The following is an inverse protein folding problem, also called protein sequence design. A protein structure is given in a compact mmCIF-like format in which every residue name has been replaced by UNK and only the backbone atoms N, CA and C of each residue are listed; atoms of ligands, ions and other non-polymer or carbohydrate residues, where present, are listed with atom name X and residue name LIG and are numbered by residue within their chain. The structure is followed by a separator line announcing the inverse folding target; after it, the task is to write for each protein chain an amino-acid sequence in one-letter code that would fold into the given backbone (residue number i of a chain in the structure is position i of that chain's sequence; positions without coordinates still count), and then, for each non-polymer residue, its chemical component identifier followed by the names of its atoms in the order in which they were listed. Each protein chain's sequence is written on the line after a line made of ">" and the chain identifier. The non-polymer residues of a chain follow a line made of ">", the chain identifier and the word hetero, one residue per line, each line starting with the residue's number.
data_IF_550564112281
#
_entry.id   IF_550564112281
#
_cell.length_a   1.000
_cell.length_b   1.000
_cell.length_c   1.000
_cell.angle_alpha   90.00
_cell.angle_beta   90.00
_cell.angle_gamma   90.00
#
_symmetry.space_group_name_H-M   'P 1'
#
loop_
_entity.id
_entity.type
_entity.pdbx_description
1 polymer ?
#
# COMPACT_ATOMS: atom_id res chain seq x y z
N UNK A 1 -6.47 1.20 -25.38
CA UNK A 1 -4.92 0.59 -24.74
C UNK A 1 -4.92 0.41 -23.73
N UNK A 2 -4.94 -0.75 -22.86
CA UNK A 2 -5.13 -0.89 -21.50
C UNK A 2 -4.11 -0.53 -20.58
N UNK A 3 -3.72 0.77 -20.19
CA UNK A 3 -3.16 1.53 -19.39
C UNK A 3 -3.26 0.42 -17.91
N UNK A 4 -2.32 -0.83 -17.89
CA UNK A 4 -1.78 -1.01 -16.66
C UNK A 4 -1.35 -0.19 -16.04
N UNK A 5 -2.30 0.92 -15.22
CA UNK A 5 -1.72 1.86 -14.29
C UNK A 5 -1.02 0.48 -13.13
N UNK A 6 -0.28 0.71 -12.69
CA UNK A 6 0.75 -0.04 -11.35
C UNK A 6 0.39 1.49 -10.54
N UNK A 7 0.49 0.91 -9.13
CA UNK A 7 0.89 1.57 -7.97
C UNK A 7 2.08 1.31 -7.94
N UNK A 8 2.62 2.17 -7.54
CA UNK A 8 4.18 2.01 -6.68
C UNK A 8 4.17 3.07 -5.24
N UNK A 9 5.36 2.39 -4.65
CA UNK A 9 6.05 3.33 -3.67
C UNK A 9 6.97 2.27 -3.01
N UNK A 10 7.86 3.06 -2.21
CA UNK A 10 8.74 3.02 -1.57
C UNK A 10 8.36 2.94 0.62
N UNK A 11 8.42 1.59 0.86
CA UNK A 11 8.06 1.85 2.12
C UNK A 11 8.95 2.53 3.11
N UNK A 12 8.32 3.28 3.90
CA UNK A 12 9.31 4.08 4.89
C UNK A 12 9.14 3.08 6.14
N UNK A 13 9.98 3.58 6.99
CA UNK A 13 10.22 2.72 8.49
C UNK A 13 9.08 2.78 9.27
N UNK A 14 8.18 3.51 9.54
CA UNK A 14 6.79 3.89 10.02
C UNK A 14 6.13 2.59 9.44
N UNK A 15 5.78 2.49 7.84
CA UNK A 15 5.03 1.60 7.41
C UNK A 15 5.77 0.16 7.44
N UNK A 16 6.81 -0.47 7.43
CA UNK A 16 7.28 -1.41 7.50
C UNK A 16 7.31 -2.15 9.13
N UNK A 17 7.31 -0.96 9.97
CA UNK A 17 7.11 -1.09 11.58
C UNK A 17 5.66 -1.77 12.02
N UNK A 18 4.72 -0.79 11.13
CA UNK A 18 3.16 -0.95 11.49
C UNK A 18 2.30 -1.74 10.58
N UNK A 19 3.09 -2.23 9.55
CA UNK A 19 2.48 -3.54 8.77
C UNK A 19 1.35 -2.73 7.78
N UNK A 20 1.85 -1.62 7.36
CA UNK A 20 0.63 -1.19 6.47
C UNK A 20 1.45 -0.30 5.10
N UNK A 21 0.92 -0.01 4.10
CA UNK A 21 1.30 1.10 3.13
C UNK A 21 0.17 2.24 3.03
N UNK A 22 0.79 3.49 3.39
CA UNK A 22 -0.12 4.64 3.06
C UNK A 22 -0.82 5.04 1.45
N UNK A 23 -1.12 4.85 1.15
CA UNK A 23 -1.66 5.37 -0.02
C UNK A 23 -1.52 6.63 -0.55
N UNK A 24 -1.16 6.86 -1.47
CA UNK A 24 -1.11 8.69 -2.11
C UNK A 24 -2.04 9.27 -2.36
N UNK A 25 -2.45 10.17 -1.88
CA UNK A 25 -4.02 10.90 -2.17
C UNK A 25 -4.30 11.41 -3.64
N UNK A 26 -3.59 11.44 -4.48
CA UNK A 26 -3.23 11.52 -5.84
C UNK A 26 -3.17 10.53 -6.79
N UNK A 27 -3.63 9.44 -5.70
CA UNK A 27 -3.75 7.91 -6.23
C UNK A 27 -4.31 7.00 -5.93
N UNK A 28 -5.69 7.64 -5.02
CA UNK A 28 -6.71 7.09 -3.88
C UNK A 28 -7.42 6.24 -4.67
N UNK A 29 -7.89 7.24 -5.85
CA UNK A 29 -8.83 6.15 -6.88
C UNK A 29 -8.66 5.30 -7.60
N UNK A 30 -7.08 4.66 -7.84
CA UNK A 30 -6.24 3.78 -8.06
C UNK A 30 -7.21 2.45 -6.98
N UNK A 31 -7.24 2.43 -5.99
CA UNK A 31 -8.10 1.82 -5.18
C UNK A 31 -9.44 1.64 -4.83
N UNK A 32 -10.07 0.79 -4.37
CA UNK A 32 -11.74 0.79 -4.37
C UNK A 32 -11.48 1.57 -3.26
N UNK A 33 -12.80 2.51 -3.10
CA UNK A 33 -13.51 3.59 -2.26
C UNK A 33 -13.34 2.97 -0.70
N UNK A 34 -12.37 4.09 -0.05
CA UNK A 34 -12.42 3.59 1.08
C UNK A 34 -13.48 2.65 1.96
N UNK A 35 -12.68 2.24 2.74
CA UNK A 35 -14.38 0.90 3.55
C UNK A 35 -14.56 -0.13 2.65
N UNK A 36 -14.37 0.03 1.21
CA UNK A 36 -14.82 -1.00 0.28
C UNK A 36 -13.79 -1.96 0.58
N UNK A 37 -14.04 -3.50 0.65
CA UNK A 37 -13.34 -4.92 0.98
C UNK A 37 -13.08 -5.36 -0.38
N UNK A 38 -11.57 -5.14 -0.62
CA UNK A 38 -11.10 -6.39 -1.97
C UNK A 38 -10.16 -7.56 -1.67
N UNK A 39 -9.68 -7.92 -2.70
CA UNK A 39 -8.94 -9.32 -2.36
C UNK A 39 -7.74 -8.53 -3.01
N UNK A 40 -6.40 -8.71 -1.81
CA UNK A 40 -4.78 -8.49 -2.05
C UNK A 40 -4.07 -9.83 -2.15
N UNK A 41 -3.75 -9.83 -3.15
CA UNK A 41 -2.96 -11.44 -3.55
C UNK A 41 -1.52 -10.70 -3.50
N UNK A 42 -0.77 -11.76 -2.20
CA UNK A 42 0.50 -11.24 -1.96
C UNK A 42 0.93 -12.61 -1.60
N UNK A 43 2.20 -13.53 -2.27
CA UNK A 43 3.28 -14.11 -2.62
C UNK A 43 1.99 -15.64 -2.33
N UNK A 44 1.70 -15.31 -3.36
CA UNK A 44 0.23 -16.04 -4.07
C UNK A 44 -1.08 -16.37 -2.83
N UNK A 45 -1.01 -16.08 -1.87
CA UNK A 45 -2.25 -15.90 -0.97
C UNK A 45 -3.19 -14.49 -1.00
N UNK A 46 -4.21 -14.81 -0.90
CA UNK A 46 -4.88 -13.88 -1.31
C UNK A 46 -5.80 -13.67 0.44
N UNK A 47 -5.71 -12.19 0.40
CA UNK A 47 -6.89 -11.97 1.90
C UNK A 47 -7.84 -11.03 1.63
N UNK A 48 -8.12 -11.15 2.44
CA UNK A 48 -9.42 -9.46 2.10
C UNK A 48 -8.78 -8.56 2.93
N UNK A 49 -8.77 -7.13 2.16
CA UNK A 49 -8.30 -5.90 2.23
C UNK A 49 -9.23 -4.69 2.36
N UNK A 50 -8.72 -3.53 2.74
CA UNK A 50 -9.84 -2.28 2.68
C UNK A 50 -8.98 -1.18 2.83
N UNK A 51 -9.10 0.36 2.08
CA UNK A 51 -8.43 1.04 2.16
C UNK A 51 -9.29 1.79 3.39
N UNK A 52 -8.44 1.59 4.44
CA UNK A 52 -8.59 2.51 5.74
C UNK A 52 -8.08 4.00 5.92
N UNK A 53 -8.34 4.98 6.59
CA UNK A 53 -7.99 5.66 7.12
C UNK A 53 -8.19 6.39 8.59
N UNK A 54 -6.95 7.22 8.66
CA UNK A 54 -6.91 7.92 9.85
C UNK A 54 -7.05 9.61 10.33
N UNK A 55 -7.62 10.27 11.18
CA UNK A 55 -7.36 11.53 10.97
C UNK A 55 -5.76 12.00 11.28
N UNK A 56 -5.41 12.86 10.57
CA UNK A 56 -4.27 13.33 11.12
C UNK A 56 -3.75 15.08 10.97
N UNK A 57 -2.96 15.50 11.65
CA UNK A 57 -3.10 17.35 12.28
C UNK A 57 -2.15 17.36 11.97
N UNK A 58 -1.00 16.20 10.93
CA UNK A 58 0.42 17.08 10.75
C UNK A 58 0.72 18.36 10.01
N UNK A 59 0.15 18.98 9.46
CA UNK A 59 0.32 20.21 8.89
C UNK A 59 -0.62 21.41 9.92
N UNK A 60 -0.63 20.75 10.94
CA UNK A 60 -0.90 21.62 11.90
C UNK A 60 -2.24 21.53 12.03
N UNK A 61 -2.64 21.97 13.20
CA UNK A 61 -4.17 21.84 13.83
C UNK A 61 -5.32 22.48 12.92
N UNK A 62 -4.91 23.48 12.17
CA UNK A 62 -5.48 24.14 11.59
C UNK A 62 -5.92 23.51 9.70
N UNK A 63 -5.34 22.78 9.66
CA UNK A 63 -5.47 21.51 8.71
C UNK A 63 -5.32 20.54 8.51
N UNK A 64 -6.48 19.63 9.07
CA UNK A 64 -6.41 18.44 9.66
C UNK A 64 -6.96 17.59 8.34
N UNK A 65 -6.27 16.23 8.07
CA UNK A 65 -6.41 15.99 6.87
C UNK A 65 -6.25 14.37 7.17
N UNK A 66 -7.00 13.32 6.60
CA UNK A 66 -6.57 11.96 6.46
C UNK A 66 -5.10 11.09 5.78
N UNK A 67 -4.94 10.51 6.53
CA UNK A 67 -4.05 9.82 5.75
C UNK A 67 -4.68 8.10 5.28
N UNK A 68 -4.46 7.35 4.77
CA UNK A 68 -5.18 6.59 4.16
C UNK A 68 -4.49 5.26 3.47
N UNK A 69 -4.92 4.00 3.53
CA UNK A 69 -3.91 3.21 4.27
C UNK A 69 -4.23 1.64 4.15
N UNK A 70 -3.17 0.78 3.80
CA UNK A 70 -3.57 -0.26 3.29
C UNK A 70 -2.17 -1.67 4.39
N UNK A 71 -3.51 -2.41 5.35
CA UNK A 71 -2.44 -3.05 6.16
C UNK A 71 -2.00 -4.12 5.14
N UNK A 72 -1.03 -4.51 5.57
CA UNK A 72 0.12 -5.56 5.04
C UNK A 72 1.43 -5.96 6.19
N UNK A 73 1.26 -7.11 6.34
CA UNK A 73 2.25 -7.48 7.44
C UNK A 73 3.31 -8.14 6.37
N UNK A 74 4.60 -8.12 6.60
CA UNK A 74 5.61 -8.53 6.27
C UNK A 74 6.88 -7.76 5.07
N UNK A 75 6.41 -6.34 5.32
CA UNK A 75 6.83 -5.33 4.53
C UNK A 75 7.98 -4.88 5.75
N UNK A 76 9.32 -4.32 4.99
CA UNK A 76 10.08 -3.98 6.08
C UNK A 76 10.45 -2.08 4.65
N UNK A 77 11.28 -1.45 5.63
CA UNK A 77 11.93 -0.33 5.50
C UNK A 77 12.60 -0.23 4.32
N UNK A 78 12.55 0.38 3.51
CA UNK A 78 12.98 0.51 1.49
C UNK A 78 12.68 -0.71 1.02
N UNK A 79 12.13 -1.51 1.27
CA UNK A 79 11.22 -2.04 0.21
C UNK A 79 10.14 -1.18 -0.53
N UNK A 80 9.99 -1.56 -2.14
CA UNK A 80 9.49 -1.40 -2.79
C UNK A 80 7.94 -2.03 -3.24
N UNK A 81 6.58 -1.61 -2.64
CA UNK A 81 5.40 -1.92 -3.42
C UNK A 81 5.08 -1.65 -4.92
N UNK A 82 4.73 -2.81 -5.63
CA UNK A 82 4.07 -2.37 -6.51
C UNK A 82 2.43 -3.18 -6.83
N UNK A 83 1.77 -2.80 -6.64
CA UNK A 83 0.06 -3.50 -6.67
C UNK A 83 -0.16 -3.03 -8.14
N UNK A 84 -0.91 -3.87 -9.01
CA UNK A 84 -1.42 -4.11 -10.21
C UNK A 84 -3.39 -4.48 -9.62
N UNK A 85 -4.18 -4.30 -10.67
CA UNK A 85 -5.12 -4.75 -10.85
C UNK A 85 -5.53 -5.70 -11.39
N UNK A 86 -6.18 -7.08 -11.22
CA UNK A 86 -5.90 -8.03 -11.48
C UNK A 86 -7.14 -8.01 -12.68
N UNK A 87 -6.89 -8.04 -13.87
CA UNK A 87 -7.80 -7.55 -15.12
C UNK A 87 -8.73 -8.84 -15.18
N UNK A 88 -8.71 -9.86 -15.18
CA UNK A 88 -9.81 -10.99 -14.91
C UNK A 88 -10.74 -11.04 -14.03
N UNK A 89 -10.49 -10.39 -12.70
CA UNK A 89 -11.66 -10.49 -11.90
C UNK A 89 -11.52 -8.68 -11.05
N UNK A 90 -13.10 -8.69 -11.03
CA UNK A 90 -13.23 -7.14 -9.92
C UNK A 90 -13.10 -7.88 -8.80
N UNK A 91 -12.41 -6.28 -8.61
CA UNK A 91 -12.31 -5.87 -7.11
C UNK A 91 -10.76 -7.03 -6.73
N UNK A 92 -10.05 -7.32 -7.26
CA UNK A 92 -8.71 -7.87 -7.12
C UNK A 92 -7.39 -7.60 -7.54
N UNK A 93 -6.65 -7.55 -6.82
CA UNK A 93 -5.30 -6.77 -6.74
C UNK A 93 -4.24 -7.71 -6.38
N UNK A 94 -2.87 -7.50 -7.46
CA UNK A 94 -1.84 -7.99 -6.81
C UNK A 94 -0.36 -7.34 -5.98
N UNK A 95 -0.52 -7.90 -5.30
CA UNK A 95 0.81 -7.03 -4.49
C UNK A 95 2.35 -7.96 -4.79
N UNK A 96 3.22 -6.92 -5.44
CA UNK A 96 4.64 -7.80 -5.67
C UNK A 96 5.58 -6.91 -4.84
N UNK A 97 6.38 -7.11 -3.89
CA UNK A 97 7.45 -6.67 -3.18
C UNK A 97 8.89 -6.71 -3.58
N UNK A 98 9.28 -5.71 -4.11
CA UNK A 98 10.70 -5.69 -4.45
C UNK A 98 11.56 -5.41 -3.04
N UNK A 99 12.34 -6.28 -2.43
CA UNK A 99 12.86 -6.48 -1.70
C UNK A 99 14.17 -5.29 -1.61
N UNK A 100 13.96 -4.48 -0.47
CA UNK A 100 15.84 -3.62 -0.36
C UNK A 100 16.81 -4.75 0.26
N UNK A 101 17.43 -5.24 -0.52
CA UNK A 101 18.88 -5.72 0.14
C UNK A 101 19.89 -4.92 0.17
N UNK A 102 19.40 -4.39 1.40
CA UNK A 102 20.94 -3.75 1.87
C UNK A 102 21.88 -4.67 2.26
N UNK A 103 22.64 -4.82 1.59
CA UNK A 103 23.97 -6.53 2.49
C UNK A 103 23.97 -5.42 3.77
N UNK A 104 24.08 -6.27 4.95
CA UNK A 104 24.74 -5.47 6.39
C UNK A 104 25.64 -6.17 5.85
N UNK A 105 26.80 -5.53 5.98
CA UNK A 105 28.06 -5.78 6.07
C UNK A 105 27.89 -5.80 7.86
N UNK A 106 28.48 -7.15 8.27
CA UNK A 106 28.97 -7.42 9.50
C UNK A 106 30.01 -6.50 10.05
N UNK A 107 30.09 -6.11 11.00
CA UNK A 107 31.09 -5.48 11.78
C UNK A 107 31.23 -6.06 12.66
#
# INVERSE_FOLDING_TARGET
>A
MKTNETYTKKITSEEGREGYFLVFKNRLSFFPAAGKTFHLVKDGHSRKARVESYPCTCRGPSEPHDHFFVRTRGLKAGDRVAVSRDSGKTARFVLHVHRNIQHSQLS
#
